data_IF_284524418787
#
_entry.id   IF_284524418787
#
_cell.length_a   1.000
_cell.length_b   1.000
_cell.length_c   1.000
_cell.angle_alpha   90.00
_cell.angle_beta   90.00
_cell.angle_gamma   90.00
#
_symmetry.space_group_name_H-M   'P 1'
#
loop_
_entity.id
_entity.type
_entity.pdbx_description
1 polymer ?
#
# COMPACT_ATOMS: atom_id res chain seq x y z
N UNK A 1 -18.46 -6.59 13.54
CA UNK A 1 -17.40 -7.03 13.99
C UNK A 1 -16.57 -5.55 13.09
N UNK A 2 -15.73 -4.72 13.85
CA UNK A 2 -14.96 -3.62 12.88
C UNK A 2 -13.86 -4.21 12.21
N UNK A 3 -13.40 -3.89 11.58
CA UNK A 3 -12.41 -4.53 10.50
C UNK A 3 -11.13 -4.85 11.31
N UNK A 4 -10.06 -5.77 11.21
CA UNK A 4 -8.77 -5.88 12.05
C UNK A 4 -7.86 -5.01 10.65
N UNK A 5 -6.63 -4.03 11.87
CA UNK A 5 -6.13 -2.98 11.06
C UNK A 5 -5.34 -3.70 9.80
N UNK A 6 -5.03 -5.45 9.73
CA UNK A 6 -4.48 -5.12 8.63
C UNK A 6 -5.36 -5.47 7.45
N UNK A 7 -6.98 -5.89 7.61
CA UNK A 7 -7.84 -5.57 6.69
C UNK A 7 -7.97 -4.25 6.12
N UNK A 8 -8.02 -3.08 6.69
CA UNK A 8 -7.75 -1.68 6.81
C UNK A 8 -6.71 -1.47 5.90
N UNK A 9 -5.73 -1.78 5.75
CA UNK A 9 -4.27 -1.54 5.28
C UNK A 9 -4.37 -1.73 4.28
N UNK A 10 -5.14 -3.19 3.59
CA UNK A 10 -5.06 -4.57 2.35
C UNK A 10 -6.04 -3.06 1.91
N UNK A 11 -7.43 -2.98 2.42
CA UNK A 11 -8.52 -2.23 1.36
C UNK A 11 -7.83 -0.99 0.87
N UNK A 12 -7.21 -0.44 1.97
CA UNK A 12 -6.88 1.57 1.11
C UNK A 12 -5.59 1.31 0.23
N UNK A 13 -4.42 0.04 0.08
CA UNK A 13 -3.75 -0.34 -0.84
C UNK A 13 -4.30 -0.76 -1.86
N UNK A 14 -5.71 -1.51 -2.03
CA UNK A 14 -6.59 -2.03 -3.14
C UNK A 14 -6.86 -0.61 -3.79
N UNK A 15 -7.77 0.30 -2.95
CA UNK A 15 -8.46 1.43 -3.54
C UNK A 15 -7.55 2.33 -4.33
N UNK A 16 -6.06 2.64 -3.68
CA UNK A 16 -5.05 3.26 -4.49
C UNK A 16 -4.34 2.72 -6.14
N UNK A 17 -4.79 1.49 -5.88
CA UNK A 17 -4.10 0.68 -6.93
C UNK A 17 -5.25 0.68 -8.23
N UNK A 18 -6.83 0.71 -7.89
CA UNK A 18 -7.71 1.16 -8.55
C UNK A 18 -7.18 2.19 -9.05
N UNK A 19 -6.78 2.69 -8.82
CA UNK A 19 -6.81 4.53 -8.89
C UNK A 19 -5.63 5.08 -9.89
N UNK A 20 -4.91 3.93 -9.72
CA UNK A 20 -3.64 4.08 -10.81
C UNK A 20 -3.59 3.29 -12.27
N UNK A 21 -4.37 2.33 -11.64
CA UNK A 21 -4.91 1.51 -13.01
C UNK A 21 -5.74 2.51 -14.12
N UNK A 22 -6.56 3.48 -13.14
CA UNK A 22 -7.74 3.99 -14.30
C UNK A 22 -6.96 4.94 -14.50
N UNK A 23 -5.88 6.06 -14.27
CA UNK A 23 -5.07 7.04 -14.77
C UNK A 23 -4.40 6.34 -16.29
N UNK A 24 -3.17 5.08 -15.80
CA UNK A 24 -2.65 4.43 -16.57
C UNK A 24 -3.60 3.91 -18.44
N UNK A 25 -4.68 3.38 -17.64
CA UNK A 25 -5.86 3.35 -19.04
C UNK A 25 -6.30 4.36 -19.61
N UNK A 26 -6.32 5.90 -19.21
CA UNK A 26 -6.71 6.60 -19.49
C UNK A 26 -5.63 7.49 -20.24
N UNK A 27 -4.47 7.45 -19.89
CA UNK A 27 -2.62 7.87 -20.28
C UNK A 27 -2.92 7.51 -21.39
N UNK A 28 -2.94 5.86 -21.24
CA UNK A 28 -2.31 5.05 -22.78
C UNK A 28 -3.74 4.88 -23.46
N UNK A 29 -4.83 5.38 -23.14
CA UNK A 29 -6.02 4.67 -24.33
C UNK A 29 -6.21 3.13 -23.94
N UNK A 30 -6.41 2.64 -23.06
CA UNK A 30 -6.17 1.48 -22.59
C UNK A 30 -7.86 0.86 -22.15
N UNK A 31 -8.14 -0.29 -21.72
CA UNK A 31 -8.79 -0.50 -20.88
C UNK A 31 -8.47 -2.10 -20.37
N UNK A 32 -7.51 -2.11 -19.36
CA UNK A 32 -7.30 -2.58 -18.52
C UNK A 32 -8.12 -2.76 -16.92
N UNK A 33 -8.12 -4.08 -16.73
CA UNK A 33 -9.42 -4.16 -15.79
C UNK A 33 -8.20 -5.31 -14.47
N UNK A 34 -8.79 -5.44 -13.59
CA UNK A 34 -8.13 -6.17 -12.46
C UNK A 34 -9.00 -7.68 -12.51
N UNK A 35 -8.34 -8.80 -12.42
CA UNK A 35 -8.98 -10.02 -12.90
C UNK A 35 -8.36 -10.68 -14.55
N UNK A 36 -7.79 -9.60 -14.74
CA UNK A 36 -6.53 -10.14 -16.06
C UNK A 36 -4.90 -10.33 -15.87
N UNK A 37 -4.95 -11.61 -16.01
CA UNK A 37 -3.30 -12.37 -15.64
C UNK A 37 -1.95 -11.45 -15.60
N UNK A 38 -1.93 -10.36 -16.73
CA UNK A 38 -0.49 -9.61 -16.66
C UNK A 38 -0.44 -8.50 -15.83
N UNK A 39 -2.20 -7.87 -15.57
CA UNK A 39 -2.44 -6.63 -14.78
C UNK A 39 -2.55 -7.29 -12.99
N UNK A 40 -2.67 -8.46 -13.02
CA UNK A 40 -2.93 -8.91 -11.58
C UNK A 40 -1.18 -9.04 -11.19
N UNK A 41 -1.03 -9.79 -12.07
CA UNK A 41 0.69 -10.14 -11.61
C UNK A 41 1.83 -8.56 -11.53
N UNK A 42 1.06 -7.28 -11.79
CA UNK A 42 1.97 -5.93 -11.85
C UNK A 42 1.27 -5.46 -10.49
N UNK A 43 -0.02 -6.28 -10.06
CA UNK A 43 -0.61 -5.57 -8.52
C UNK A 43 -0.15 -6.46 -7.63
N UNK A 44 0.58 -7.64 -7.64
CA UNK A 44 1.36 -8.58 -7.10
C UNK A 44 2.37 -7.51 -6.90
N UNK A 45 3.17 -7.39 -7.47
CA UNK A 45 4.33 -6.94 -7.65
C UNK A 45 4.65 -6.06 -6.67
N UNK A 46 3.09 -4.89 -7.03
CA UNK A 46 3.44 -3.35 -6.40
C UNK A 46 2.91 -3.88 -4.82
N UNK A 47 2.12 -4.96 -4.67
CA UNK A 47 1.81 -5.34 -3.07
C UNK A 47 3.22 -5.92 -2.56
N UNK A 48 4.30 -6.80 -2.86
CA UNK A 48 4.81 -7.06 -2.50
C UNK A 48 5.98 -6.18 -1.99
N UNK A 49 6.21 -4.27 -3.30
CA UNK A 49 7.35 -3.56 -3.13
C UNK A 49 6.36 -2.92 -1.72
N UNK A 50 5.32 -2.66 -1.57
CA UNK A 50 3.88 -2.41 -0.30
C UNK A 50 4.84 -3.04 0.66
N UNK A 51 4.65 -3.89 0.95
CA UNK A 51 5.12 -4.68 2.33
C UNK A 51 6.59 -4.48 2.31
N UNK A 52 7.44 -4.21 1.73
CA UNK A 52 8.70 -4.49 1.70
C UNK A 52 9.28 -2.79 2.40
N UNK A 53 8.56 -1.98 1.43
CA UNK A 53 8.97 -0.46 2.11
C UNK A 53 8.02 -0.50 3.57
N UNK A 54 7.10 -0.89 3.75
CA UNK A 54 6.33 -1.20 5.46
C UNK A 54 7.33 -1.79 6.00
N UNK A 55 7.81 -2.88 5.67
CA UNK A 55 8.64 -3.12 6.77
C UNK A 55 10.26 -2.46 7.15
N UNK A 56 10.73 -2.47 5.90
CA UNK A 56 11.73 -1.09 6.03
C UNK A 56 10.97 0.44 7.19
N UNK A 57 10.15 1.04 7.02
CA UNK A 57 9.83 1.85 7.85
C UNK A 57 9.42 1.65 9.10
N UNK A 58 8.65 0.44 9.38
CA UNK A 58 8.47 -0.01 10.98
C UNK A 58 9.81 -0.97 11.61
N UNK A 59 11.04 -0.88 10.78
CA UNK A 59 11.85 -1.19 11.43
C UNK A 59 13.09 0.14 11.90
N UNK A 60 12.53 1.10 10.97
CA UNK A 60 13.15 2.81 11.18
C UNK A 60 12.43 2.78 12.47
N UNK A 61 10.86 2.86 12.61
CA UNK A 61 10.03 3.38 13.88
C UNK A 61 10.68 2.55 15.16
N UNK A 62 10.77 1.14 14.94
CA UNK A 62 11.45 0.68 16.10
C UNK A 62 13.06 0.82 16.67
N UNK A 63 13.55 1.11 15.52
CA UNK A 63 15.04 1.69 16.02
C UNK A 63 15.23 2.89 16.78
N UNK A 64 13.98 4.04 15.79
CA UNK A 64 14.15 5.71 16.74
C UNK A 64 13.61 5.31 18.21
N UNK A 65 12.88 4.38 18.10
CA UNK A 65 12.26 4.33 19.54
C UNK A 65 12.84 3.35 20.79
N UNK A 66 13.71 3.21 19.92
CA UNK A 66 15.05 2.11 20.96
C UNK A 66 14.41 0.93 21.22
N UNK A 67 13.53 0.25 20.14
CA UNK A 67 12.93 -1.11 20.04
C UNK A 67 13.74 -2.29 19.67
N UNK A 68 13.80 -3.18 20.68
CA UNK A 68 14.77 -4.17 20.48
C UNK A 68 13.95 -5.31 19.15
N UNK A 69 12.79 -4.62 18.91
CA UNK A 69 11.57 -6.07 17.79
C UNK A 69 10.40 -4.85 17.05
N UNK A 70 10.27 -5.39 15.89
CA UNK A 70 9.25 -4.65 15.50
C UNK A 70 7.72 -5.39 16.20
N UNK A 71 7.27 -4.20 16.92
CA UNK A 71 5.87 -4.59 17.49
C UNK A 71 4.85 -3.76 16.41
N UNK A 72 3.80 -4.24 16.76
CA UNK A 72 2.02 -4.01 16.11
C UNK A 72 2.24 -2.73 15.58
N UNK A 73 2.80 -1.87 16.64
CA UNK A 73 2.44 -0.34 16.53
C UNK A 73 3.14 0.40 15.24
N UNK A 74 4.56 -0.19 15.62
CA UNK A 74 5.43 0.15 14.20
C UNK A 74 4.80 -0.30 13.11
N UNK A 75 4.44 -0.94 12.60
CA UNK A 75 3.09 -1.82 11.74
C UNK A 75 2.19 -0.56 11.44
N UNK A 76 1.72 -0.18 12.68
CA UNK A 76 0.47 0.53 12.63
C UNK A 76 0.90 2.17 11.69
N UNK A 77 1.75 2.52 12.44
CA UNK A 77 2.50 3.64 12.39
C UNK A 77 2.80 4.20 10.89
N UNK A 78 3.71 2.93 10.41
CA UNK A 78 4.32 2.91 9.10
C UNK A 78 3.53 2.72 7.96
N UNK A 79 2.38 2.11 8.56
CA UNK A 79 0.95 1.52 7.77
C UNK A 79 0.51 2.59 7.35
N UNK A 80 0.05 3.77 8.39
CA UNK A 80 -0.45 4.96 8.03
C UNK A 80 0.04 6.03 7.50
N UNK A 81 1.35 6.43 7.94
CA UNK A 81 2.12 7.31 6.90
C UNK A 81 2.33 6.62 5.41
N UNK A 82 3.17 5.56 5.24
CA UNK A 82 3.15 5.14 3.41
C UNK A 82 1.82 5.13 3.11
N UNK A 83 0.54 5.00 3.60
CA UNK A 83 -0.24 4.95 2.56
C UNK A 83 -0.76 6.88 2.59
N UNK A 84 -0.90 7.81 3.50
CA UNK A 84 -0.80 8.97 3.19
C UNK A 84 -0.04 9.80 2.26
N UNK A 85 1.16 9.13 2.11
CA UNK A 85 1.89 9.63 1.03
C UNK A 85 1.57 8.93 -0.42
N UNK A 86 1.49 7.68 -0.41
CA UNK A 86 0.96 7.12 -1.74
C UNK A 86 -0.77 7.73 -1.92
N UNK A 87 -1.78 8.05 -1.16
CA UNK A 87 -2.72 8.76 -1.60
C UNK A 87 -2.45 10.27 -2.06
N UNK A 88 -1.43 10.88 -1.23
CA UNK A 88 -0.97 12.07 -1.80
C UNK A 88 -0.41 11.82 -3.27
N UNK A 89 0.49 11.53 -3.92
CA UNK A 89 1.36 11.09 -4.55
C UNK A 89 -0.04 10.67 -5.95
N UNK A 90 -1.29 10.25 -5.40
CA UNK A 90 -2.36 9.71 -6.28
C UNK A 90 -3.15 10.86 -5.97
N UNK A 91 -3.65 12.16 -5.54
CA UNK A 91 -4.01 12.53 -5.63
C UNK A 91 -5.47 12.24 -5.38
N UNK A 92 -5.71 11.58 -3.97
CA UNK A 92 -7.04 10.73 -3.58
C UNK A 92 -7.57 11.56 -2.62
N UNK A 93 -7.31 12.53 -2.72
CA UNK A 93 -7.32 13.74 -1.55
C UNK A 93 -9.21 14.33 -1.65
#
# INVERSE_FOLDING_TARGET
>A
MAPSIQTDIINRHRRILRHRLKKINVENNTSYRLGQKNIDLLFYLNYIKFVKELATKAKQIAEIEGSSEIMPQHWKESGAELLDTFERENELK
#
